data_IF_337337300408
#
_entry.id   IF_337337300408
#
_cell.length_a   1.000
_cell.length_b   1.000
_cell.length_c   1.000
_cell.angle_alpha   90.00
_cell.angle_beta   90.00
_cell.angle_gamma   90.00
#
_symmetry.space_group_name_H-M   'P 1'
#
loop_
_entity.id
_entity.type
_entity.pdbx_description
1 polymer ?
#
# COMPACT_ATOMS: atom_id res chain seq x y z
N UNK A 1 73.76 -9.42 11.06
CA UNK A 1 71.99 -9.79 10.52
C UNK A 1 70.58 -8.80 11.04
N UNK A 2 70.75 -7.85 10.87
CA UNK A 2 69.13 -6.92 10.90
C UNK A 2 68.07 -7.41 10.18
N UNK A 3 67.31 -8.47 10.27
CA UNK A 3 66.57 -8.70 9.29
C UNK A 3 64.96 -7.43 9.60
N UNK A 4 64.47 -6.49 8.45
CA UNK A 4 63.80 -5.77 8.33
C UNK A 4 62.44 -6.82 8.12
N UNK A 5 61.50 -6.73 8.91
CA UNK A 5 60.03 -6.97 8.87
C UNK A 5 59.19 -5.80 8.37
N UNK A 6 59.32 -5.97 7.10
CA UNK A 6 58.24 -5.35 6.08
C UNK A 6 56.66 -5.54 6.21
N UNK A 7 56.06 -4.58 7.06
CA UNK A 7 55.17 -4.90 6.91
C UNK A 7 54.08 -4.64 6.00
N UNK A 8 53.31 -5.64 5.05
CA UNK A 8 52.00 -5.76 4.15
C UNK A 8 51.50 -4.27 4.44
N UNK A 9 51.33 -3.78 3.15
CA UNK A 9 50.42 -2.37 3.39
C UNK A 9 49.11 -2.74 2.54
N UNK A 10 48.34 -2.84 3.05
CA UNK A 10 46.87 -3.42 2.78
C UNK A 10 46.30 -2.45 1.71
N UNK A 11 46.61 -3.09 0.36
CA UNK A 11 45.73 -2.21 -0.52
C UNK A 11 44.16 -2.14 -0.49
N UNK A 12 44.32 -0.68 -0.24
CA UNK A 12 42.98 0.20 -0.06
C UNK A 12 42.11 -0.66 -1.51
N UNK A 13 41.32 -0.50 -1.38
CA UNK A 13 40.23 -1.57 -2.54
C UNK A 13 39.31 -0.31 -3.16
N UNK A 14 40.70 0.79 -4.24
CA UNK A 14 40.49 1.69 -4.78
C UNK A 14 38.69 1.24 -5.60
N UNK A 15 38.13 1.33 -5.02
CA UNK A 15 36.65 1.59 -5.47
C UNK A 15 36.28 2.44 -7.17
N UNK A 16 35.96 2.01 -8.23
CA UNK A 16 35.85 2.17 -9.51
C UNK A 16 34.97 3.60 -9.43
N UNK A 17 35.49 4.31 -10.29
CA UNK A 17 34.67 6.00 -10.51
C UNK A 17 33.49 5.55 -10.65
N UNK A 18 33.01 4.24 -11.49
CA UNK A 18 31.50 4.09 -12.00
C UNK A 18 30.38 3.48 -10.88
N UNK A 19 30.98 3.28 -9.78
CA UNK A 19 30.25 3.19 -8.51
C UNK A 19 29.84 4.09 -7.18
N UNK A 20 29.84 6.01 -7.44
CA UNK A 20 29.77 6.36 -7.04
C UNK A 20 27.94 6.38 -6.88
N UNK A 21 27.22 6.21 -5.83
CA UNK A 21 25.78 6.95 -5.38
C UNK A 21 25.58 7.92 -6.29
N UNK A 22 24.28 7.78 -6.39
CA UNK A 22 23.44 9.02 -8.00
C UNK A 22 22.36 9.69 -7.19
N UNK A 23 21.98 10.75 -6.36
CA UNK A 23 20.79 10.91 -5.45
C UNK A 23 19.85 10.96 -6.76
N UNK A 24 19.99 11.34 -8.05
CA UNK A 24 19.24 11.46 -9.07
C UNK A 24 18.48 10.37 -9.63
N UNK A 25 19.26 9.03 -9.65
CA UNK A 25 18.63 7.55 -9.75
C UNK A 25 18.43 6.65 -8.74
N UNK A 26 19.69 6.99 -8.03
CA UNK A 26 19.40 5.27 -7.02
C UNK A 26 19.12 5.68 -5.85
N UNK A 27 18.17 6.95 -5.29
CA UNK A 27 17.85 7.01 -4.28
C UNK A 27 16.44 6.64 -4.25
N UNK A 28 15.66 6.13 -3.36
CA UNK A 28 14.07 6.08 -2.97
C UNK A 28 13.36 7.09 -3.65
N UNK A 29 13.71 8.64 -3.15
CA UNK A 29 13.52 9.65 -3.45
C UNK A 29 13.44 9.58 -5.00
N UNK A 30 14.18 9.68 -6.18
CA UNK A 30 14.19 9.36 -7.31
C UNK A 30 13.65 8.01 -8.02
N UNK A 31 13.34 7.24 -7.25
CA UNK A 31 12.10 5.85 -7.35
C UNK A 31 11.10 6.49 -7.35
N UNK A 32 10.26 7.51 -6.09
CA UNK A 32 9.24 8.03 -6.06
C UNK A 32 8.59 8.81 -6.52
N UNK A 33 9.45 9.51 -7.02
CA UNK A 33 9.68 11.09 -8.06
C UNK A 33 8.28 10.67 -8.77
N UNK A 34 7.90 9.80 -9.82
CA UNK A 34 6.51 9.91 -10.61
C UNK A 34 5.37 9.34 -9.86
N UNK A 35 5.63 8.37 -8.63
CA UNK A 35 4.63 7.93 -7.88
C UNK A 35 4.00 9.22 -6.56
N UNK A 36 4.74 9.79 -6.21
CA UNK A 36 4.27 11.23 -6.00
C UNK A 36 3.30 12.18 -6.27
N UNK A 37 3.66 12.58 -7.75
CA UNK A 37 3.74 12.67 -8.82
C UNK A 37 2.10 12.88 -8.67
N UNK A 38 2.02 11.13 -9.29
CA UNK A 38 0.82 10.47 -9.54
C UNK A 38 -0.40 10.70 -8.12
N UNK A 39 0.09 10.47 -7.08
CA UNK A 39 -0.59 10.83 -6.08
C UNK A 39 -0.92 12.28 -6.00
N UNK A 40 -0.85 13.16 -6.13
CA UNK A 40 -0.77 14.49 -6.31
C UNK A 40 -2.24 14.44 -7.35
N UNK A 41 -2.09 14.05 -8.64
CA UNK A 41 -3.12 14.27 -9.45
C UNK A 41 -4.54 13.97 -8.53
N UNK A 42 -4.47 12.97 -7.55
CA UNK A 42 -6.02 12.54 -7.01
C UNK A 42 -5.85 12.84 -5.28
N UNK A 43 -5.50 14.69 -5.00
CA UNK A 43 -5.88 15.16 -4.72
C UNK A 43 -4.59 14.86 -3.03
N UNK A 44 -3.93 13.88 -3.39
CA UNK A 44 -2.98 13.22 -2.34
C UNK A 44 -1.49 13.54 -2.26
N UNK A 45 -0.78 13.21 -0.69
CA UNK A 45 0.61 13.59 -0.39
C UNK A 45 1.09 14.71 -1.00
N UNK A 46 0.35 16.04 -0.87
CA UNK A 46 1.19 17.43 -1.17
C UNK A 46 2.40 17.86 -0.68
N UNK A 47 3.67 17.14 -1.14
CA UNK A 47 4.39 17.48 -0.66
C UNK A 47 5.53 18.55 -1.91
N UNK A 48 5.81 19.67 -1.85
CA UNK A 48 6.32 20.31 -2.73
C UNK A 48 8.38 19.91 -3.01
N UNK A 49 8.59 20.09 -4.04
CA UNK A 49 10.11 19.80 -4.22
C UNK A 49 10.43 18.45 -4.83
N UNK A 50 9.35 17.44 -5.03
CA UNK A 50 9.53 16.09 -5.86
C UNK A 50 10.57 16.61 -6.47
N UNK A 51 10.24 16.96 -8.10
CA UNK A 51 10.75 17.05 -9.39
C UNK A 51 12.59 17.83 -9.12
N UNK A 52 13.00 18.17 -7.76
CA UNK A 52 14.36 18.25 -7.72
C UNK A 52 15.21 16.99 -8.01
N UNK A 53 16.55 17.06 -7.61
CA UNK A 53 17.19 15.64 -8.11
C UNK A 53 17.53 14.98 -6.71
N UNK A 54 17.85 16.13 -5.50
CA UNK A 54 17.52 14.99 -4.66
C UNK A 54 16.45 15.28 -3.26
N UNK A 55 16.56 14.23 -2.14
CA UNK A 55 15.70 14.58 -1.05
C UNK A 55 15.46 16.04 -0.15
N UNK A 56 16.79 16.95 -0.36
CA UNK A 56 17.28 17.77 0.60
C UNK A 56 16.28 19.43 -0.10
N UNK A 57 15.70 18.81 -1.09
CA UNK A 57 14.72 20.08 -1.88
C UNK A 57 12.68 19.67 -1.43
N UNK A 58 12.97 18.75 -0.77
CA UNK A 58 11.52 18.34 -0.33
C UNK A 58 11.41 19.08 0.98
N UNK A 59 9.99 19.57 0.72
CA UNK A 59 9.43 20.66 1.82
C UNK A 59 7.57 20.11 1.72
N UNK A 60 7.29 20.84 2.90
CA UNK A 60 5.82 20.82 3.22
C UNK A 60 5.83 22.33 3.64
N UNK A 61 4.53 22.69 3.07
CA UNK A 61 4.14 24.24 3.23
C UNK A 61 2.25 24.40 2.89
N UNK A 62 1.61 24.45 3.99
CA UNK A 62 0.19 24.97 4.44
C UNK A 62 0.11 25.55 2.92
N UNK A 63 0.43 26.72 2.78
CA UNK A 63 0.17 27.98 1.58
C UNK A 63 0.76 27.48 0.27
N UNK A 64 0.57 26.07 -0.41
CA UNK A 64 0.97 25.53 -1.58
C UNK A 64 -0.32 25.33 -2.63
N UNK A 65 -0.74 25.33 -3.70
CA UNK A 65 -1.87 25.00 -4.73
C UNK A 65 -2.28 23.61 -4.33
N UNK A 66 -1.25 22.94 -4.28
CA UNK A 66 -1.18 21.39 -3.82
C UNK A 66 -2.37 20.95 -2.61
N UNK A 67 -1.98 21.44 -1.67
CA UNK A 67 -2.68 21.60 -0.38
C UNK A 67 -4.17 21.71 -0.27
N UNK A 68 -4.42 23.51 -1.28
CA UNK A 68 -5.67 23.42 -1.65
C UNK A 68 -6.55 22.75 -2.13
N UNK A 69 -5.69 21.98 -3.52
CA UNK A 69 -6.47 20.81 -4.19
C UNK A 69 -7.14 19.73 -3.23
N UNK A 70 -6.08 19.18 -2.29
CA UNK A 70 -6.20 18.18 -1.35
C UNK A 70 -7.30 18.88 -0.32
N UNK A 71 -7.04 19.68 0.22
CA UNK A 71 -8.15 20.45 1.16
C UNK A 71 -10.01 19.93 0.46
N UNK A 72 -9.89 20.98 -0.47
CA UNK A 72 -10.90 20.74 -2.08
C UNK A 72 -11.64 19.58 -1.52
N UNK A 73 -10.88 18.33 -2.33
CA UNK A 73 -11.24 16.71 -2.21
C UNK A 73 -11.45 16.38 -1.14
N UNK A 74 -10.77 16.72 0.16
CA UNK A 74 -11.78 16.48 2.05
C UNK A 74 -12.84 16.68 1.54
N UNK A 75 -13.10 18.41 1.22
CA UNK A 75 -13.99 18.78 1.64
C UNK A 75 -15.92 18.05 0.96
N UNK A 76 -15.15 18.20 -0.33
CA UNK A 76 -16.25 17.20 -0.98
C UNK A 76 -16.60 15.72 -0.93
N UNK A 77 -15.47 15.19 -0.20
CA UNK A 77 -15.59 13.66 0.19
C UNK A 77 -16.40 14.02 1.98
N UNK A 78 -16.12 14.60 2.47
CA UNK A 78 -16.60 15.19 3.54
C UNK A 78 -18.50 15.36 3.79
N UNK A 79 -18.60 16.02 2.16
CA UNK A 79 -20.34 16.56 2.29
C UNK A 79 -20.89 14.86 1.84
N UNK A 80 -19.71 13.81 1.12
CA UNK A 80 -20.67 12.77 0.59
C UNK A 80 -20.27 12.18 2.02
N UNK A 81 -20.16 11.89 2.67
CA UNK A 81 -19.83 11.21 3.99
C UNK A 81 -21.27 11.83 4.98
N UNK A 82 -20.68 13.13 4.87
CA UNK A 82 -22.27 13.71 5.97
C UNK A 82 -23.64 12.89 5.33
N UNK A 83 -23.63 12.96 3.74
CA UNK A 83 -24.78 12.08 2.98
C UNK A 83 -25.07 11.23 3.66
N UNK A 84 -24.07 10.18 3.56
CA UNK A 84 -24.07 8.86 3.63
C UNK A 84 -24.52 9.14 4.84
N UNK A 85 -23.98 9.58 5.90
CA UNK A 85 -24.72 9.52 7.29
C UNK A 85 -26.49 9.44 7.70
N UNK A 86 -26.63 10.81 7.03
CA UNK A 86 -27.80 11.38 7.37
C UNK A 86 -28.56 9.95 6.36
N UNK A 87 -28.73 9.48 5.64
CA UNK A 87 -29.03 8.11 4.71
C UNK A 87 -29.09 7.16 5.33
N UNK A 88 -28.38 6.63 6.36
CA UNK A 88 -27.95 5.87 7.48
C UNK A 88 -29.24 5.35 8.67
N UNK A 89 -28.90 7.56 8.67
CA UNK A 89 -29.92 7.38 9.97
C UNK A 89 -31.34 7.66 9.89
N UNK A 90 -31.73 8.31 8.57
CA UNK A 90 -33.34 8.16 8.34
C UNK A 90 -34.07 7.06 7.46
N UNK A 91 -33.48 6.03 6.66
CA UNK A 91 -33.21 5.22 6.38
C UNK A 91 -33.06 3.49 6.59
N UNK A 92 -32.33 3.60 7.82
CA UNK A 92 -32.07 2.20 8.14
C UNK A 92 -30.82 1.94 7.59
N UNK A 93 -29.90 1.17 8.44
CA UNK A 93 -28.60 0.06 8.39
C UNK A 93 -29.31 -0.81 7.32
N UNK A 94 -28.38 -0.84 6.15
CA UNK A 94 -28.29 -2.35 5.13
C UNK A 94 -26.91 -2.24 4.44
N UNK A 95 -26.57 -3.45 4.32
CA UNK A 95 -24.81 -4.07 3.77
C UNK A 95 -24.80 -2.62 2.68
N UNK A 96 -25.18 -2.40 1.37
CA UNK A 96 -24.90 -1.51 0.71
C UNK A 96 -24.90 -0.14 1.19
N UNK A 97 -25.62 0.88 2.08
CA UNK A 97 -25.85 2.17 2.31
C UNK A 97 -24.31 1.73 3.43
N UNK A 98 -24.02 0.89 3.87
CA UNK A 98 -22.71 0.36 4.74
C UNK A 98 -21.30 0.84 4.24
N UNK A 99 -21.68 -0.42 2.99
CA UNK A 99 -20.26 -0.05 2.23
C UNK A 99 -19.81 1.44 1.89
N UNK A 100 -21.05 1.98 0.80
CA UNK A 100 -20.93 3.33 0.66
C UNK A 100 -20.45 4.24 1.70
N UNK A 101 -21.22 4.61 2.77
CA UNK A 101 -20.50 5.03 4.03
C UNK A 101 -18.97 4.42 4.46
N UNK A 102 -19.18 3.42 4.76
CA UNK A 102 -17.25 2.92 4.36
C UNK A 102 -16.45 3.46 3.44
N UNK A 103 -17.10 3.11 2.23
CA UNK A 103 -15.70 3.75 1.59
C UNK A 103 -15.36 5.58 1.42
N UNK A 104 -16.56 6.41 1.58
CA UNK A 104 -15.93 7.77 1.70
C UNK A 104 -15.69 8.26 3.24
N UNK A 105 -15.95 7.54 4.34
CA UNK A 105 -14.93 7.95 5.62
C UNK A 105 -13.52 7.55 5.96
N UNK A 106 -13.38 6.26 4.74
CA UNK A 106 -12.24 5.70 5.16
C UNK A 106 -11.77 6.57 4.16
N UNK A 107 -11.69 6.91 3.34
CA UNK A 107 -11.21 7.89 2.12
C UNK A 107 -10.98 9.45 2.66
N UNK A 108 -11.89 10.20 3.19
CA UNK A 108 -11.45 10.69 4.86
C UNK A 108 -10.33 10.60 5.41
N UNK A 109 -10.14 9.70 6.16
CA UNK A 109 -9.39 9.27 7.55
C UNK A 109 -8.14 9.22 6.50
N UNK A 110 -7.89 8.49 5.37
CA UNK A 110 -6.71 8.18 4.43
C UNK A 110 -5.86 9.72 3.98
N UNK A 111 -7.19 10.55 3.52
CA UNK A 111 -6.26 11.64 3.23
C UNK A 111 -5.96 12.71 3.76
N UNK A 112 -6.18 12.71 5.34
CA UNK A 112 -5.95 13.22 6.76
C UNK A 112 -4.92 12.34 6.80
N UNK A 113 -4.14 11.42 7.10
CA UNK A 113 -3.24 10.45 6.92
C UNK A 113 -1.87 10.84 6.30
N UNK A 114 -2.01 10.56 4.63
CA UNK A 114 -1.52 11.68 3.53
C UNK A 114 -0.86 12.72 3.93
N UNK A 115 -2.31 13.76 4.44
CA UNK A 115 -1.21 15.21 4.66
C UNK A 115 -0.62 15.02 6.00
N UNK A 116 -0.73 14.27 6.91
CA UNK A 116 0.42 13.92 8.44
C UNK A 116 1.19 13.47 7.85
N UNK A 117 1.54 12.68 6.86
CA UNK A 117 2.12 11.75 6.43
C UNK A 117 3.27 13.06 5.24
N UNK A 118 2.78 13.45 4.34
CA UNK A 118 3.32 14.52 4.04
C UNK A 118 4.10 15.58 4.44
N UNK A 119 4.16 16.31 5.80
CA UNK A 119 4.83 16.90 6.83
C UNK A 119 5.94 16.53 7.49
N UNK A 120 5.65 15.12 7.39
CA UNK A 120 7.36 14.83 7.73
C UNK A 120 8.31 13.81 6.38
N UNK A 121 7.38 13.59 5.96
CA UNK A 121 8.03 12.94 4.75
C UNK A 121 9.71 13.61 4.13
N UNK A 122 9.44 14.74 3.85
CA UNK A 122 11.21 15.58 4.06
C UNK A 122 12.12 15.15 4.85
N UNK A 123 11.51 14.85 6.26
CA UNK A 123 12.91 14.51 7.08
C UNK A 123 12.82 13.50 7.20
N UNK A 124 11.81 12.03 6.92
CA UNK A 124 11.96 10.96 6.55
C UNK A 124 12.99 10.78 5.13
N UNK A 125 12.78 10.63 4.39
CA UNK A 125 13.42 10.41 3.26
C UNK A 125 14.79 11.35 2.92
N UNK A 126 15.05 12.11 3.63
CA UNK A 126 16.79 12.29 3.79
C UNK A 126 17.46 11.84 5.09
N UNK A 127 16.63 11.34 6.12
CA UNK A 127 17.28 10.63 7.00
C UNK A 127 17.58 8.95 6.03
N UNK A 128 16.69 8.69 5.27
CA UNK A 128 16.66 7.34 3.98
C UNK A 128 18.17 7.38 3.18
N UNK A 129 17.55 8.68 2.63
CA UNK A 129 18.72 9.16 1.62
C UNK A 129 20.26 8.97 1.97
N UNK A 130 20.50 9.48 3.26
CA UNK A 130 21.83 9.35 4.29
C UNK A 130 21.87 8.03 4.25
N UNK A 131 21.14 7.02 4.75
CA UNK A 131 21.77 5.37 4.67
C UNK A 131 21.71 4.76 3.68
N UNK A 132 20.93 5.37 2.74
CA UNK A 132 21.27 4.72 1.03
C UNK A 132 22.71 5.19 0.68
N UNK A 133 23.41 6.00 0.82
CA UNK A 133 24.38 6.88 0.55
C UNK A 133 25.82 6.07 1.54
N UNK A 134 25.72 5.78 2.78
CA UNK A 134 26.72 5.23 3.41
C UNK A 134 26.53 3.13 2.91
N UNK A 135 25.51 3.16 2.78
CA UNK A 135 25.08 1.93 2.21
C UNK A 135 25.85 1.58 0.83
N UNK A 136 25.53 2.31 0.07
CA UNK A 136 26.09 1.60 -1.22
C UNK A 136 27.62 2.50 -1.53
N UNK A 137 28.27 3.12 -0.98
CA UNK A 137 29.49 2.36 -0.42
C UNK A 137 29.98 1.50 -0.08
N UNK A 138 29.14 1.09 0.90
CA UNK A 138 29.60 -0.45 1.79
C UNK A 138 29.40 -1.75 0.89
N UNK A 139 28.18 -1.75 0.22
CA UNK A 139 27.29 -2.79 -0.22
C UNK A 139 27.50 -2.40 -1.93
N UNK A 140 28.09 -3.68 -2.45
CA UNK A 140 28.05 -3.36 -4.49
C UNK A 140 26.60 -3.50 -4.64
N UNK A 141 26.33 -2.83 -5.55
CA UNK A 141 25.10 -3.11 -6.29
C UNK A 141 24.84 -3.74 -7.20
N UNK A 142 24.26 -5.17 -6.87
CA UNK A 142 24.40 -6.14 -8.20
C UNK A 142 23.01 -6.23 -8.89
N UNK A 143 21.78 -5.22 -8.46
CA UNK A 143 20.41 -5.79 -9.12
C UNK A 143 20.98 -5.31 -10.53
N UNK A 144 20.64 -5.78 -11.92
CA UNK A 144 20.80 -5.38 -13.28
C UNK A 144 19.30 -4.34 -13.65
N UNK A 145 18.05 -4.32 -12.45
CA UNK A 145 17.21 -3.34 -12.55
C UNK A 145 17.06 -2.21 -11.69
N UNK A 146 17.26 -1.12 -11.67
CA UNK A 146 16.96 -0.26 -10.79
C UNK A 146 16.02 -0.42 -9.74
N UNK A 147 15.65 0.09 -8.43
CA UNK A 147 14.75 0.44 -7.66
C UNK A 147 13.14 0.81 -8.30
N UNK A 148 14.13 1.81 -9.27
CA UNK A 148 12.90 2.70 -10.11
C UNK A 148 12.43 2.46 -11.16
N UNK A 149 12.86 1.14 -11.96
CA UNK A 149 11.95 0.42 -12.74
C UNK A 149 11.35 -0.31 -12.13
N UNK A 150 11.94 -1.04 -11.11
CA UNK A 150 10.62 -1.75 -10.41
C UNK A 150 9.42 -1.37 -9.68
N UNK A 151 9.58 0.00 -9.36
CA UNK A 151 8.35 0.95 -8.94
C UNK A 151 7.45 1.55 -10.00
N UNK A 152 8.21 1.78 -11.46
CA UNK A 152 7.16 1.94 -11.93
C UNK A 152 6.66 1.00 -12.75
N UNK A 153 7.06 -0.83 -12.92
CA UNK A 153 6.50 -1.37 -13.41
C UNK A 153 5.20 -2.00 -12.60
N UNK A 154 5.61 -1.76 -11.18
CA UNK A 154 4.53 -1.97 -10.29
C UNK A 154 3.18 -0.90 -10.01
N UNK A 155 3.57 0.12 -10.47
CA UNK A 155 2.54 1.18 -10.44
C UNK A 155 2.29 1.41 -11.45
N UNK A 156 2.59 0.73 -12.62
CA UNK A 156 1.84 0.87 -13.81
C UNK A 156 0.98 -0.12 -14.30
N UNK A 157 1.32 -1.47 -13.72
CA UNK A 157 -0.21 -2.61 -13.34
C UNK A 157 -0.70 -2.22 -12.46
N UNK A 158 -0.73 -1.86 -11.54
CA UNK A 158 -2.08 -1.63 -10.39
C UNK A 158 -2.73 -0.85 -10.73
N UNK A 159 -2.24 0.47 -11.31
CA UNK A 159 -3.12 1.58 -12.02
C UNK A 159 -3.89 1.21 -13.50
N UNK A 160 -3.47 0.23 -13.93
CA UNK A 160 -4.06 0.09 -15.33
C UNK A 160 -5.24 -1.07 -14.99
N UNK A 161 -4.69 -1.84 -13.36
CA UNK A 161 -5.89 -2.73 -13.68
C UNK A 161 -7.05 -1.72 -12.17
N UNK A 162 -6.77 -0.90 -11.71
CA UNK A 162 -7.63 0.15 -11.39
C UNK A 162 -8.52 0.73 -12.02
N UNK A 163 -8.14 1.20 -12.77
CA UNK A 163 -8.95 1.87 -13.77
C UNK A 163 -9.68 1.13 -14.74
N UNK A 164 -8.94 -0.24 -15.38
CA UNK A 164 -10.05 -1.29 -15.91
C UNK A 164 -11.02 -1.53 -14.82
N UNK A 165 -10.94 -1.39 -13.06
CA UNK A 165 -12.01 -1.92 -12.21
C UNK A 165 -12.89 -1.23 -11.52
N UNK A 166 -12.70 0.39 -12.29
CA UNK A 166 -13.19 1.64 -11.85
C UNK A 166 -14.79 1.74 -13.40
N UNK A 167 -13.40 1.31 -14.90
CA UNK A 167 -14.40 1.59 -15.70
C UNK A 167 -15.37 0.32 -16.08
N UNK A 168 -15.07 -0.92 -15.45
CA UNK A 168 -15.83 -1.67 -15.14
C UNK A 168 -16.97 -2.02 -14.42
N UNK A 169 -16.81 -1.13 -13.37
CA UNK A 169 -17.76 -0.48 -12.61
C UNK A 169 -19.10 0.45 -13.07
N UNK A 170 -18.45 1.81 -13.53
CA UNK A 170 -19.06 2.39 -14.44
C UNK A 170 -20.01 1.84 -15.48
N UNK A 171 -19.22 0.99 -16.43
CA UNK A 171 -20.42 0.42 -17.44
C UNK A 171 -21.52 -0.57 -16.82
N UNK A 172 -21.13 -1.28 -15.39
CA UNK A 172 -21.92 -2.11 -14.87
C UNK A 172 -23.57 -0.93 -14.34
N UNK A 173 -23.04 -0.03 -13.79
CA UNK A 173 -24.20 0.95 -13.16
C UNK A 173 -24.34 1.30 -14.53
N UNK A 174 -24.11 1.73 -15.92
CA UNK A 174 -24.66 2.54 -16.79
C UNK A 174 -25.77 1.48 -17.25
N UNK A 175 -25.27 0.19 -17.97
CA UNK A 175 -26.14 -1.11 -18.32
C UNK A 175 -26.98 -0.88 -17.62
N UNK A 176 -27.35 -0.91 -16.44
CA UNK A 176 -28.22 -0.87 -15.11
C UNK A 176 -29.06 -0.19 -15.43
N UNK A 177 -28.22 1.26 -15.39
CA UNK A 177 -29.65 2.79 -15.86
C UNK A 177 -30.35 2.09 -17.43
N UNK A 178 -29.99 2.09 -18.08
CA UNK A 178 -30.01 1.38 -19.22
C UNK A 178 -31.26 0.63 -18.96
N UNK A 179 -31.48 -0.59 -18.37
CA UNK A 179 -32.42 -1.23 -18.74
C UNK A 179 -33.49 -0.73 -17.76
N UNK A 180 -33.05 0.08 -16.82
CA UNK A 180 -34.09 0.98 -16.13
C UNK A 180 -35.02 1.79 -16.51
N UNK A 181 -34.10 2.62 -17.56
CA UNK A 181 -35.27 3.60 -18.27
C UNK A 181 -35.60 3.13 -19.40
N UNK A 182 -35.45 2.02 -20.13
CA UNK A 182 -36.33 0.88 -21.24
C UNK A 182 -37.41 0.67 -20.17
N UNK A 183 -37.20 0.50 -18.94
CA UNK A 183 -38.73 -0.19 -18.18
C UNK A 183 -39.30 0.90 -17.63
N UNK A 184 -38.98 2.18 -17.33
CA UNK A 184 -39.78 3.06 -17.34
C UNK A 184 -40.41 4.36 -18.07
N UNK A 185 -40.17 3.99 -19.73
CA UNK A 185 -39.91 4.48 -20.97
C UNK A 185 -38.97 6.29 -20.96
N UNK A 186 -38.34 6.37 -20.27
CA UNK A 186 -37.35 7.29 -20.28
C UNK A 186 -36.52 7.56 -20.55
N UNK A 187 -35.79 8.84 -21.40
CA UNK A 187 -34.80 8.88 -22.02
C UNK A 187 -33.91 9.52 -21.15
N UNK A 188 -33.65 10.01 -20.10
CA UNK A 188 -32.56 10.34 -19.31
C UNK A 188 -31.76 9.29 -18.43
N UNK A 189 -31.50 8.73 -19.31
CA UNK A 189 -30.56 7.47 -18.94
C UNK A 189 -29.56 7.91 -17.94
N UNK A 190 -28.83 9.45 -18.40
CA UNK A 190 -27.99 10.13 -17.30
C UNK A 190 -28.49 9.92 -16.30
N UNK A 191 -29.24 10.57 -15.86
CA UNK A 191 -30.09 11.21 -14.97
C UNK A 191 -30.43 10.01 -14.29
N UNK A 192 -31.17 9.16 -14.52
CA UNK A 192 -31.29 7.91 -14.32
C UNK A 192 -29.61 6.82 -13.50
N UNK A 193 -28.78 6.84 -14.27
CA UNK A 193 -27.52 6.43 -13.32
C UNK A 193 -26.80 7.30 -12.89
N UNK A 194 -26.96 8.70 -12.48
CA UNK A 194 -26.41 9.50 -11.12
C UNK A 194 -27.40 9.37 -10.21
N UNK A 195 -28.71 9.28 -10.05
CA UNK A 195 -29.57 9.29 -9.17
C UNK A 195 -29.26 7.47 -8.52
N UNK A 196 -29.33 6.99 -9.19
CA UNK A 196 -29.01 5.11 -8.68
C UNK A 196 -28.01 5.01 -8.06
N UNK A 197 -26.61 5.63 -8.99
CA UNK A 197 -25.44 5.54 -8.13
C UNK A 197 -25.15 6.32 -6.79
N UNK A 198 -25.65 7.45 -6.62
CA UNK A 198 -25.51 8.62 -5.93
C UNK A 198 -26.66 9.22 -4.91
N UNK A 199 -27.56 7.96 -4.42
CA UNK A 199 -28.88 8.33 -3.75
C UNK A 199 -28.37 9.26 -2.39
N UNK A 200 -27.25 8.79 -1.90
CA UNK A 200 -26.97 9.70 -0.89
C UNK A 200 -27.10 11.34 -0.87
N UNK A 201 -27.02 11.84 -2.48
CA UNK A 201 -27.32 13.46 -2.62
C UNK A 201 -28.46 13.14 -3.11
N UNK A 202 -28.95 12.80 -4.37
CA UNK A 202 -30.09 12.65 -4.91
C UNK A 202 -31.60 12.71 -4.39
N UNK A 203 -31.34 11.43 -3.06
CA UNK A 203 -32.63 11.38 -2.48
C UNK A 203 -33.46 12.77 -1.75
N UNK A 204 -32.44 13.54 -1.72
CA UNK A 204 -32.73 15.05 -1.12
C UNK A 204 -32.62 16.18 -2.12
N UNK A 205 -31.57 16.04 -2.79
CA UNK A 205 -30.83 17.00 -3.85
C UNK A 205 -32.01 16.97 -5.22
N UNK A 206 -32.52 17.94 -5.72
CA UNK A 206 -32.61 17.66 -7.34
C UNK A 206 -31.58 17.60 -8.20
N UNK A 207 -31.96 16.25 -9.12
CA UNK A 207 -30.82 15.84 -10.55
C UNK A 207 -30.64 17.23 -11.06
N UNK A 208 -29.10 17.43 -10.94
CA UNK A 208 -28.71 18.76 -12.21
C UNK A 208 -26.68 17.75 -12.33
N UNK A 209 -27.06 17.48 -14.18
CA UNK A 209 -25.75 16.99 -14.59
C UNK A 209 -24.55 17.69 -14.20
N UNK A 210 -24.18 18.75 -13.29
CA UNK A 210 -23.00 19.33 -13.25
C UNK A 210 -23.01 18.95 -11.20
N UNK A 211 -23.91 18.75 -10.76
CA UNK A 211 -24.02 17.75 -9.59
C UNK A 211 -23.31 16.54 -10.02
N UNK A 212 -23.89 15.85 -10.72
CA UNK A 212 -23.47 14.40 -11.11
C UNK A 212 -21.94 14.47 -11.53
N UNK A 213 -21.25 15.16 -12.20
CA UNK A 213 -20.14 15.13 -12.87
C UNK A 213 -19.32 15.85 -11.83
N UNK A 214 -19.64 16.35 -10.44
CA UNK A 214 -18.77 16.58 -9.60
C UNK A 214 -18.68 15.57 -8.49
N UNK A 215 -19.67 14.93 -8.30
CA UNK A 215 -19.64 13.84 -7.40
C UNK A 215 -19.14 12.46 -7.99
N UNK A 216 -18.85 12.32 -9.14
CA UNK A 216 -18.44 11.01 -10.06
C UNK A 216 -16.94 11.61 -10.40
N UNK A 217 -16.24 13.01 -9.94
CA UNK A 217 -14.85 13.14 -10.03
C UNK A 217 -14.62 12.58 -8.65
N UNK A 218 -15.21 13.45 -7.57
CA UNK A 218 -15.08 13.02 -6.43
C UNK A 218 -15.22 11.21 -6.14
N UNK A 219 -15.59 10.52 -6.70
CA UNK A 219 -15.86 8.73 -6.76
C UNK A 219 -14.58 8.75 -7.67
N UNK A 220 -14.59 8.77 -8.75
CA UNK A 220 -13.33 8.52 -9.46
C UNK A 220 -11.67 8.45 -8.78
N UNK A 221 -11.25 9.56 -7.85
CA UNK A 221 -10.18 10.64 -7.34
C UNK A 221 -10.19 9.46 -5.94
N UNK A 222 -11.78 8.99 -5.28
CA UNK A 222 -11.80 7.85 -4.33
C UNK A 222 -11.40 6.58 -4.32
N UNK A 223 -11.61 6.35 -5.39
CA UNK A 223 -11.37 4.77 -5.89
C UNK A 223 -9.56 4.75 -6.33
N UNK A 224 -9.53 5.54 -7.13
CA UNK A 224 -7.88 5.66 -7.30
C UNK A 224 -6.93 5.92 -6.02
N UNK A 225 -7.18 6.72 -5.04
CA UNK A 225 -6.80 6.96 -4.10
C UNK A 225 -7.03 6.10 -3.13
N UNK A 226 -7.65 4.87 -2.84
CA UNK A 226 -7.74 3.58 -2.07
C UNK A 226 -6.54 2.70 -2.59
N UNK A 227 -6.90 2.67 -4.36
CA UNK A 227 -5.58 1.59 -4.78
C UNK A 227 -4.49 2.19 -4.43
N UNK A 228 -4.00 3.50 -4.33
CA UNK A 228 -2.60 3.90 -4.17
C UNK A 228 -2.13 4.04 -2.45
N UNK A 229 -3.33 4.02 -1.77
CA UNK A 229 -2.63 3.86 -0.73
C UNK A 229 -1.90 1.85 -0.52
N UNK A 230 -2.28 1.09 -0.98
CA UNK A 230 -1.93 0.03 -1.14
C UNK A 230 -0.91 0.07 -1.94
N UNK A 231 -0.64 0.49 -3.19
CA UNK A 231 0.19 0.95 -3.73
C UNK A 231 1.52 1.25 -3.10
N UNK A 232 0.94 2.31 -2.35
CA UNK A 232 2.62 3.24 -1.62
C UNK A 232 2.70 2.22 -0.78
N UNK A 233 2.27 1.30 0.18
CA UNK A 233 2.99 0.32 1.28
C UNK A 233 3.43 -0.69 0.73
N UNK A 234 3.18 -1.29 -0.63
CA UNK A 234 3.54 -2.19 -1.55
C UNK A 234 5.34 -1.66 -2.22
N UNK A 235 5.37 -0.66 -2.64
CA UNK A 235 6.70 0.53 -2.84
C UNK A 235 7.44 0.77 -1.69
N UNK A 236 7.06 0.95 -0.36
CA UNK A 236 7.77 1.07 0.89
C UNK A 236 8.24 -0.41 1.29
N UNK A 237 7.49 -1.49 1.13
CA UNK A 237 8.06 -2.43 1.56
C UNK A 237 8.65 -3.02 0.79
N UNK A 238 8.80 -2.76 -0.32
CA UNK A 238 9.99 -3.79 -1.00
C UNK A 238 11.30 -2.31 -1.32
N UNK A 239 11.15 -1.10 -0.95
CA UNK A 239 12.34 -0.41 -0.87
C UNK A 239 12.91 -1.26 0.55
N UNK A 240 11.97 -0.98 1.85
CA UNK A 240 12.53 -1.95 3.11
C UNK A 240 13.59 -3.33 3.12
N UNK A 241 12.71 -3.95 2.17
CA UNK A 241 13.31 -4.87 2.05
C UNK A 241 14.37 -5.58 1.17
N UNK A 242 14.28 -4.49 0.34
CA UNK A 242 15.84 -4.67 -0.84
C UNK A 242 16.93 -3.97 -0.12
N UNK A 243 16.94 -3.08 1.12
CA UNK A 243 17.93 -2.56 2.21
C UNK A 243 18.15 -3.99 3.16
N UNK A 244 17.25 -5.01 3.49
CA UNK A 244 17.78 -5.87 4.14
C UNK A 244 18.28 -6.95 3.59
N UNK A 245 17.64 -7.01 1.86
CA UNK A 245 18.51 -8.09 1.20
C UNK A 245 19.92 -7.65 0.62
N UNK A 246 20.39 -6.78 0.94
CA UNK A 246 21.95 -6.25 0.42
C UNK A 246 22.80 -6.45 1.48
N UNK A 247 22.19 -6.58 2.95
CA UNK A 247 22.90 -6.80 4.13
C UNK A 247 23.11 -8.19 3.71
N UNK A 248 22.08 -9.42 3.69
CA UNK A 248 21.88 -10.35 3.60
C UNK A 248 22.89 -10.94 2.62
N UNK A 249 22.85 -10.64 1.20
CA UNK A 249 24.01 -10.72 0.34
C UNK A 249 25.53 -10.32 0.85
N UNK A 250 25.79 -9.63 1.29
CA UNK A 250 26.87 -8.95 2.10
C UNK A 250 27.40 -10.56 3.23
N UNK A 251 27.03 -10.84 3.98
CA UNK A 251 26.82 -11.96 5.22
C UNK A 251 26.68 -13.32 4.40
N UNK A 252 26.23 -13.28 3.06
CA UNK A 252 26.08 -14.82 2.33
C UNK A 252 27.33 -14.73 2.00
N UNK A 253 28.03 -13.88 1.13
CA UNK A 253 29.55 -13.95 0.47
C UNK A 253 30.62 -14.48 1.37
N UNK A 254 30.03 -13.94 2.87
CA UNK A 254 31.31 -14.25 3.80
C UNK A 254 31.27 -16.08 4.46
N UNK A 255 30.22 -16.36 4.12
CA UNK A 255 29.94 -17.67 4.54
C UNK A 255 30.73 -18.99 4.35
N UNK A 256 30.97 -19.72 5.60
CA UNK A 256 31.98 -20.59 5.77
C UNK A 256 33.35 -19.69 6.07
N UNK A 257 33.58 -18.26 5.75
CA UNK A 257 35.05 -18.06 6.08
C UNK A 257 34.92 -17.23 7.72
N UNK A 258 36.13 -17.34 8.34
CA UNK A 258 36.31 -16.79 9.57
C UNK A 258 36.40 -15.24 9.03
N UNK A 259 36.01 -14.63 10.02
CA UNK A 259 35.53 -13.11 10.00
C UNK A 259 36.16 -12.46 11.33
N UNK A 260 36.95 -11.28 10.76
CA UNK A 260 37.32 -10.60 12.47
C UNK A 260 36.25 -10.11 13.18
N UNK A 261 36.25 -9.98 14.56
CA UNK A 261 35.16 -9.56 15.24
C UNK A 261 34.74 -7.89 14.99
N UNK A 262 35.59 -7.13 14.63
CA UNK A 262 35.35 -5.77 14.03
C UNK A 262 34.80 -5.69 13.13
N UNK A 263 34.17 -7.00 11.84
CA UNK A 263 33.72 -6.97 10.99
C UNK A 263 32.08 -7.30 11.46
N UNK A 264 31.50 -8.33 12.04
CA UNK A 264 31.28 -8.94 12.48
C UNK A 264 30.29 -7.33 13.32
N UNK A 265 30.79 -6.95 14.16
CA UNK A 265 30.26 -5.81 15.20
C UNK A 265 30.16 -4.62 13.69
N UNK A 266 30.50 -4.57 12.50
CA UNK A 266 30.46 -3.50 11.33
C UNK A 266 28.88 -3.99 11.17
N UNK A 267 28.36 -5.03 10.44
CA UNK A 267 27.63 -6.07 10.25
C UNK A 267 26.43 -5.47 10.46
N UNK A 268 26.68 -5.79 12.12
CA UNK A 268 25.42 -5.97 13.53
C UNK A 268 25.20 -4.41 13.67
N UNK A 269 26.22 -3.77 13.18
CA UNK A 269 25.55 -2.05 13.21
C UNK A 269 25.20 -1.59 11.82
N UNK A 270 25.51 -2.18 10.58
CA UNK A 270 24.45 -1.63 9.18
C UNK A 270 22.83 -2.54 9.71
N UNK A 271 23.09 -3.61 10.33
CA UNK A 271 21.47 -3.81 11.06
C UNK A 271 21.11 -3.52 11.32
N UNK A 272 21.43 -2.40 12.97
CA UNK A 272 21.07 -1.58 13.78
C UNK A 272 20.49 -0.44 12.95
N UNK A 273 21.20 -0.06 12.25
CA UNK A 273 21.07 1.21 10.67
C UNK A 273 19.17 0.83 10.23
N UNK A 274 19.44 -0.15 9.25
CA UNK A 274 18.37 -0.87 8.78
C UNK A 274 16.57 -0.82 9.67
N UNK A 275 16.88 -1.52 11.08
CA UNK A 275 16.08 -1.82 12.20
C UNK A 275 15.50 -0.38 12.48
N UNK A 276 16.03 0.60 12.55
CA UNK A 276 15.65 2.06 13.29
C UNK A 276 14.96 2.15 11.77
N UNK A 277 15.82 2.73 10.69
CA UNK A 277 15.14 2.82 9.14
C UNK A 277 13.71 2.57 9.41
N UNK A 278 12.88 1.14 9.70
CA UNK A 278 12.32 0.24 9.08
C UNK A 278 11.24 0.72 10.64
N UNK A 279 11.49 0.94 11.54
CA UNK A 279 10.82 1.46 12.86
C UNK A 279 10.62 2.78 12.86
N UNK A 280 11.21 3.84 12.37
CA UNK A 280 10.98 5.19 12.25
C UNK A 280 9.96 5.25 10.73
N UNK A 281 9.68 4.77 9.98
CA UNK A 281 8.86 4.93 8.78
C UNK A 281 7.64 3.86 9.22
N UNK A 282 7.92 3.13 10.08
CA UNK A 282 6.44 2.35 10.68
C UNK A 282 6.04 3.41 11.58
N UNK A 283 6.46 4.12 12.48
CA UNK A 283 5.64 5.26 13.05
C UNK A 283 4.92 6.02 12.25
N UNK A 284 5.59 6.39 11.19
CA UNK A 284 4.73 7.56 10.35
C UNK A 284 3.44 6.89 9.14
N UNK A 285 3.42 5.50 8.93
CA UNK A 285 3.05 5.02 8.15
C UNK A 285 2.04 3.71 8.84
N UNK A 286 2.05 3.51 9.93
CA UNK A 286 1.07 2.17 10.91
C UNK A 286 -0.03 2.74 11.04
N UNK A 287 -0.61 3.77 11.36
CA UNK A 287 -1.92 4.31 11.03
C UNK A 287 -2.56 4.01 9.45
N UNK A 288 -1.93 4.16 8.30
CA UNK A 288 -2.14 3.81 7.00
C UNK A 288 -1.84 2.51 6.52
N UNK A 289 -1.29 1.73 7.39
CA UNK A 289 -0.94 -0.09 7.39
C UNK A 289 -2.42 -0.23 8.17
N UNK A 290 -3.05 0.39 9.49
CA UNK A 290 -4.47 -0.08 10.00
C UNK A 290 -5.10 -0.22 8.91
N UNK A 291 -5.42 1.19 8.31
CA UNK A 291 -6.54 1.50 7.44
C UNK A 291 -6.30 0.72 6.01
N UNK A 292 -5.47 0.66 5.57
CA UNK A 292 -5.34 -0.44 4.39
C UNK A 292 -5.66 -1.41 4.35
N UNK A 293 -5.64 -2.17 5.50
CA UNK A 293 -5.78 -3.98 6.10
C UNK A 293 -7.35 -3.73 6.28
N UNK A 294 -7.88 -2.77 7.11
CA UNK A 294 -8.88 -2.35 7.56
C UNK A 294 -10.01 -2.54 6.50
N UNK A 295 -9.81 -1.75 5.41
CA UNK A 295 -10.60 -1.16 4.80
C UNK A 295 -10.83 -2.79 3.45
N UNK A 296 -9.55 -3.13 3.28
CA UNK A 296 -9.22 -4.23 2.41
C UNK A 296 -10.03 -5.60 2.56
N UNK A 297 -9.69 -5.60 4.02
CA UNK A 297 -10.79 -7.05 4.69
C UNK A 297 -12.55 -6.52 4.84
N UNK A 298 -12.76 -5.49 4.89
CA UNK A 298 -14.27 -5.01 4.86
C UNK A 298 -14.68 -5.35 3.60
N UNK A 299 -14.00 -4.74 2.25
CA UNK A 299 -14.24 -5.20 1.02
C UNK A 299 -14.69 -6.50 0.42
N UNK A 300 -13.17 -7.21 1.15
CA UNK A 300 -13.25 -8.70 0.64
C UNK A 300 -14.83 -9.39 1.39
N UNK A 301 -14.94 -9.12 2.59
CA UNK A 301 -16.08 -9.47 3.08
C UNK A 301 -17.68 -8.72 2.58
N UNK A 302 -17.63 -7.56 2.66
CA UNK A 302 -18.73 -7.54 1.96
C UNK A 302 -18.58 -7.79 0.29
N UNK A 303 -17.92 -7.84 -0.37
CA UNK A 303 -18.47 -8.81 -1.84
C UNK A 303 -18.15 -10.32 -1.84
N UNK A 304 -17.94 -11.25 -0.99
CA UNK A 304 -18.01 -12.20 -0.28
C UNK A 304 -19.29 -12.34 0.03
N UNK A 305 -20.25 -11.91 0.62
CA UNK A 305 -21.64 -11.19 1.20
C UNK A 305 -22.87 -11.75 0.31
N UNK A 306 -21.80 -10.06 -1.26
CA UNK A 306 -22.70 -9.95 -2.24
C UNK A 306 -22.86 -11.22 -3.27
N UNK A 307 -21.54 -11.52 -3.10
CA UNK A 307 -21.25 -13.10 -4.22
C UNK A 307 -22.88 -14.27 -3.95
N UNK A 308 -23.51 -13.92 -2.83
CA UNK A 308 -24.79 -15.06 -2.98
C UNK A 308 -25.62 -14.66 -3.19
N UNK A 309 -25.70 -13.29 -3.60
CA UNK A 309 -27.27 -12.83 -4.24
C UNK A 309 -27.34 -13.25 -5.52
N UNK A 310 -28.13 -13.42 -6.13
CA UNK A 310 -28.32 -13.88 -7.69
C UNK A 310 -28.05 -12.76 -8.26
N UNK A 311 -26.95 -13.10 -9.28
CA UNK A 311 -25.99 -11.27 -9.88
C UNK A 311 -27.03 -11.59 -11.62
N UNK A 312 -27.69 -10.87 -12.35
CA UNK A 312 -28.50 -10.72 -13.05
C UNK A 312 -27.61 -9.90 -14.13
N UNK A 313 -27.33 -10.63 -15.13
CA UNK A 313 -26.39 -10.10 -16.11
C UNK A 313 -24.55 -10.23 -16.14
N UNK A 314 -24.32 -10.41 -17.78
CA UNK A 314 -23.30 -11.30 -17.72
C UNK A 314 -22.10 -9.96 -17.32
N UNK A 315 -22.36 -8.98 -17.82
CA UNK A 315 -21.39 -7.95 -17.49
C UNK A 315 -21.29 -7.39 -16.19
N UNK A 316 -22.03 -7.44 -14.97
CA UNK A 316 -22.11 -7.53 -13.41
C UNK A 316 -21.24 -8.89 -12.86
N UNK A 317 -21.64 -9.80 -14.09
CA UNK A 317 -20.89 -11.31 -13.15
C UNK A 317 -19.67 -10.88 -13.29
N UNK A 318 -19.30 -10.52 -14.49
CA UNK A 318 -17.31 -9.82 -15.08
C UNK A 318 -17.21 -9.21 -14.09
N UNK A 319 -17.40 -8.16 -14.14
CA UNK A 319 -17.35 -6.96 -13.03
C UNK A 319 -17.21 -7.00 -11.77
N UNK A 320 -17.83 -8.03 -11.17
CA UNK A 320 -18.10 -8.59 -9.57
C UNK A 320 -16.33 -9.07 -9.69
N UNK A 321 -16.79 -10.33 -10.85
CA UNK A 321 -15.23 -11.43 -10.39
C UNK A 321 -14.29 -10.83 -10.68
N UNK A 322 -14.20 -9.74 -11.71
CA UNK A 322 -12.73 -8.53 -11.84
C UNK A 322 -12.29 -7.89 -10.63
N UNK A 323 -13.34 -6.95 -9.76
CA UNK A 323 -13.25 -6.42 -8.73
C UNK A 323 -13.34 -7.01 -7.61
N UNK A 324 -13.37 -8.53 -7.00
CA UNK A 324 -13.32 -9.07 -6.75
C UNK A 324 -11.72 -9.94 -6.35
N UNK A 325 -11.52 -10.45 -7.77
CA UNK A 325 -9.81 -11.11 -7.74
C UNK A 325 -9.23 -10.22 -8.13
N UNK A 326 -9.26 -8.96 -8.29
CA UNK A 326 -8.08 -8.04 -8.38
C UNK A 326 -8.03 -7.31 -7.09
N UNK A 327 -8.51 -7.26 -6.04
CA UNK A 327 -8.83 -6.69 -4.54
C UNK A 327 -7.95 -7.97 -3.25
N UNK A 328 -8.23 -8.80 -4.00
CA UNK A 328 -7.65 -10.57 -3.22
C UNK A 328 -6.15 -9.91 -3.82
N UNK A 329 -5.91 -10.02 -5.45
CA UNK A 329 -4.93 -9.78 -5.49
C UNK A 329 -4.05 -8.96 -4.74
N UNK A 330 -4.76 -7.95 -4.93
CA UNK A 330 -3.53 -6.67 -4.46
C UNK A 330 -3.43 -6.31 -2.67
N UNK A 331 -4.43 -6.74 -2.15
CA UNK A 331 -4.22 -7.29 -0.89
C UNK A 331 -3.23 -8.59 -0.41
N UNK A 332 -3.49 -9.36 -0.90
CA UNK A 332 -2.29 -10.46 -0.85
C UNK A 332 -0.76 -10.35 -1.25
N UNK A 333 -1.15 -8.83 -2.22
CA UNK A 333 0.47 -8.32 -2.71
C UNK A 333 0.96 -7.74 -1.31
N UNK A 334 0.04 -6.44 -1.39
CA UNK A 334 0.57 -5.67 0.22
C UNK A 334 1.20 -6.35 1.41
N UNK A 335 0.03 -7.46 1.47
CA UNK A 335 0.56 -8.54 2.89
C UNK A 335 1.89 -9.06 2.85
N UNK A 336 2.04 -9.48 1.39
CA UNK A 336 3.10 -10.15 1.34
C UNK A 336 4.81 -9.64 1.19
N UNK A 337 4.08 -8.33 0.55
CA UNK A 337 5.69 -7.54 0.77
C UNK A 337 5.45 -6.79 1.65
N UNK A 338 4.62 -6.70 2.70
CA UNK A 338 5.10 -5.91 3.91
C UNK A 338 5.89 -6.65 4.98
N UNK A 339 4.65 -8.33 4.84
CA UNK A 339 5.53 -9.51 5.64
C UNK A 339 7.27 -9.55 4.96
N UNK A 340 7.96 -9.47 3.63
CA UNK A 340 9.10 -9.60 3.46
C UNK A 340 10.43 -9.07 4.24
N UNK A 341 9.53 -8.01 4.39
CA UNK A 341 10.48 -6.41 5.91
C UNK A 341 10.74 -7.70 6.62
N UNK A 342 9.59 -8.40 7.63
CA UNK A 342 10.31 -9.57 8.34
C UNK A 342 11.15 -10.54 8.27
N UNK A 343 10.65 -11.35 6.89
CA UNK A 343 11.48 -11.95 6.59
C UNK A 343 13.06 -12.57 6.12
N UNK A 344 13.35 -10.98 5.26
CA UNK A 344 14.61 -10.70 5.09
C UNK A 344 15.49 -9.84 6.39
N UNK A 345 14.80 -9.53 7.13
CA UNK A 345 15.32 -9.29 8.58
C UNK A 345 15.97 -10.63 9.09
N UNK A 346 15.47 -11.60 9.55
CA UNK A 346 15.70 -13.02 9.83
C UNK A 346 16.89 -13.78 9.10
N UNK A 347 16.94 -13.57 8.01
CA UNK A 347 17.85 -14.25 6.80
C UNK A 347 19.45 -14.19 7.72
N UNK A 348 19.64 -13.43 8.25
CA UNK A 348 21.03 -13.32 8.80
C UNK A 348 21.35 -14.61 10.03
N UNK A 349 20.27 -14.61 10.70
CA UNK A 349 20.10 -16.01 11.57
C UNK A 349 21.01 -17.50 11.23
N UNK A 350 20.53 -18.07 9.76
CA UNK A 350 21.02 -19.20 9.39
C UNK A 350 22.14 -19.05 9.35
N UNK A 351 23.14 -17.57 8.96
CA UNK A 351 24.32 -17.38 8.61
C UNK A 351 25.29 -17.47 9.48
N UNK A 352 24.43 -16.66 10.66
CA UNK A 352 25.29 -16.30 12.16
C UNK A 352 25.36 -17.87 12.61
N UNK A 353 24.20 -18.83 12.77
CA UNK A 353 24.25 -20.29 12.93
C UNK A 353 25.45 -21.05 12.78
N UNK A 354 25.99 -20.96 11.34
CA UNK A 354 27.08 -21.69 10.19
C UNK A 354 28.69 -20.89 10.71
N UNK A 355 28.28 -19.81 11.65
CA UNK A 355 30.01 -19.74 11.79
C UNK A 355 30.42 -20.30 12.72
N UNK A 356 31.81 -20.90 12.14
CA UNK A 356 32.82 -22.32 13.23
C UNK A 356 33.36 -21.78 14.37
N UNK A 357 33.46 -21.92 15.42
CA UNK A 357 33.77 -22.32 16.22
C UNK A 357 35.42 -21.43 16.57
N UNK A 358 35.85 -21.57 15.31
CA UNK A 358 37.58 -20.73 15.64
C UNK A 358 37.11 -19.17 14.94
N UNK A 359 35.79 -18.98 14.59
CA UNK A 359 35.62 -17.31 13.93
C UNK A 359 34.42 -16.92 14.86
N UNK A 360 33.39 -17.62 16.01
CA UNK A 360 32.55 -17.42 16.54
C UNK A 360 33.36 -16.47 17.61
N UNK A 361 32.68 -14.94 17.78
CA UNK A 361 33.02 -14.02 18.58
C UNK A 361 32.02 -13.73 19.83
N UNK A 362 31.97 -12.91 20.04
CA UNK A 362 31.19 -12.23 21.15
C UNK A 362 30.19 -11.80 19.89
N UNK A 363 30.76 -10.71 18.79
CA UNK A 363 29.54 -9.94 18.61
C UNK A 363 28.63 -10.83 17.51
N UNK A 364 29.45 -12.21 17.16
CA UNK A 364 28.54 -12.89 16.69
C UNK A 364 27.07 -13.43 17.34
N UNK A 365 27.33 -14.06 18.92
CA UNK A 365 27.10 -14.06 19.78
C UNK A 365 25.58 -13.07 19.98
N UNK A 366 25.72 -11.80 20.00
CA UNK A 366 24.92 -10.63 20.36
C UNK A 366 24.18 -10.14 19.10
N UNK A 367 24.75 -10.61 18.03
CA UNK A 367 23.86 -10.21 16.49
C UNK A 367 22.75 -11.26 16.21
N UNK A 368 23.20 -12.55 16.91
CA UNK A 368 22.52 -13.64 16.34
C UNK A 368 21.06 -13.44 17.79
N UNK A 369 21.66 -13.06 18.84
CA UNK A 369 20.48 -12.66 19.55
C UNK A 369 19.75 -11.74 19.32
N UNK A 370 20.00 -10.96 18.56
CA UNK A 370 19.33 -9.74 18.48
C UNK A 370 18.99 -10.51 17.21
N UNK A 371 18.77 -10.89 16.07
CA UNK A 371 18.37 -10.87 14.44
C UNK A 371 17.22 -12.18 15.17
N UNK A 372 17.34 -12.92 15.97
CA UNK A 372 16.41 -13.92 16.52
C UNK A 372 14.82 -13.49 17.72
N UNK A 373 15.48 -12.24 18.48
CA UNK A 373 14.39 -11.46 19.48
C UNK A 373 13.85 -10.70 18.99
N UNK A 374 14.46 -9.57 18.14
CA UNK A 374 14.26 -8.85 17.69
C UNK A 374 12.93 -8.96 16.24
N UNK A 375 11.79 -8.08 16.40
CA UNK A 375 10.54 -8.19 15.72
C UNK A 375 10.71 -7.32 14.69
N UNK A 376 11.19 -6.84 13.41
CA UNK A 376 11.33 -5.75 12.24
C UNK A 376 10.45 -6.07 11.48
N UNK A 377 9.36 -5.77 11.89
CA UNK A 377 8.04 -5.66 10.64
C UNK A 377 7.06 -3.77 10.49
N UNK A 378 6.56 -3.96 9.72
CA UNK A 378 5.49 -3.19 9.48
C UNK A 378 4.05 -3.01 10.27
N UNK A 379 3.97 -2.21 11.07
CA UNK A 379 2.14 -2.63 12.17
C UNK A 379 0.97 -1.75 11.98
N UNK A 380 -0.08 -2.45 12.06
CA UNK A 380 -0.84 -1.69 11.88
C UNK A 380 -1.41 -0.87 13.50
N UNK A 381 -0.43 -0.25 13.58
CA UNK A 381 -0.74 1.08 14.82
C UNK A 381 -0.01 -0.21 15.77
N UNK A 382 1.07 -0.89 15.89
CA UNK A 382 1.31 -1.93 16.97
C UNK A 382 0.30 -2.90 17.11
N UNK A 383 -1.15 -3.05 16.85
CA UNK A 383 -2.09 -3.88 17.37
C UNK A 383 -1.70 -5.30 16.39
N UNK A 384 -1.35 -5.58 15.61
CA UNK A 384 -0.44 -6.33 14.83
C UNK A 384 0.79 -6.22 13.82
N UNK A 385 1.42 -7.26 13.49
CA UNK A 385 2.80 -7.00 12.69
C UNK A 385 2.46 -7.71 11.99
N UNK A 386 2.99 -7.21 10.92
CA UNK A 386 2.95 -8.03 9.41
C UNK A 386 4.01 -9.09 9.26
N UNK A 387 3.58 -10.19 9.56
CA UNK A 387 4.59 -11.29 9.22
C UNK A 387 3.59 -12.51 7.98
N UNK A 388 4.18 -13.02 7.49
CA UNK A 388 3.76 -14.55 6.63
C UNK A 388 2.67 -15.32 7.15
N UNK A 389 2.93 -15.32 8.67
CA UNK A 389 1.72 -15.89 9.49
C UNK A 389 0.81 -15.41 9.90
N UNK A 390 0.43 -14.14 10.00
CA UNK A 390 -0.95 -13.44 10.16
C UNK A 390 -1.69 -12.85 9.11
N UNK A 391 -0.91 -13.46 7.88
CA UNK A 391 -1.15 -13.46 6.35
C UNK A 391 -2.22 -14.72 6.14
N UNK A 392 -1.51 -15.90 6.40
CA UNK A 392 -2.33 -16.94 6.43
C UNK A 392 -3.17 -16.82 7.23
N UNK A 393 -2.93 -16.45 8.60
CA UNK A 393 -4.19 -16.23 9.76
C UNK A 393 -5.30 -15.91 9.08
N UNK A 394 -4.81 -14.79 8.72
CA UNK A 394 -6.47 -13.79 8.35
C UNK A 394 -7.21 -14.56 7.07
N UNK A 395 -6.47 -14.57 6.07
CA UNK A 395 -6.56 -15.75 4.94
C UNK A 395 -7.48 -16.60 5.58
N UNK A 396 -7.49 -17.95 6.34
CA UNK A 396 -7.60 -18.90 7.14
C UNK A 396 -9.02 -18.90 7.57
N UNK A 397 -9.23 -17.33 8.65
CA UNK A 397 -10.25 -16.81 9.00
C UNK A 397 -11.34 -16.54 8.11
N UNK A 398 -10.96 -16.04 6.99
CA UNK A 398 -11.84 -15.21 5.68
C UNK A 398 -12.79 -16.95 4.92
N UNK A 399 -12.07 -17.33 5.26
CA UNK A 399 -12.49 -18.68 4.09
C UNK A 399 -13.22 -19.81 5.33
N UNK A 400 -13.15 -19.46 6.83
CA UNK A 400 -13.57 -20.56 7.65
C UNK A 400 -15.20 -19.24 7.79
N UNK A 401 -15.11 -18.38 8.32
CA UNK A 401 -16.29 -17.62 7.68
C UNK A 401 -17.14 -17.80 6.63
N UNK A 402 -16.59 -17.92 5.67
CA UNK A 402 -17.41 -18.62 4.65
C UNK A 402 -18.07 -19.19 4.20
N UNK A 403 -17.22 -20.59 4.79
CA UNK A 403 -18.20 -21.45 4.76
C UNK A 403 -18.43 -21.93 5.84
N UNK A 404 -19.05 -20.74 6.72
CA UNK A 404 -20.16 -20.75 7.64
C UNK A 404 -21.44 -20.09 7.46
N UNK A 405 -20.63 -18.84 6.20
CA UNK A 405 -22.40 -18.34 6.02
C UNK A 405 -22.83 -19.27 4.69
N UNK A 406 -21.77 -20.25 4.11
CA UNK A 406 -22.42 -20.81 2.72
C UNK A 406 -23.45 -21.68 3.62
N UNK A 407 -22.91 -22.74 4.71
CA UNK A 407 -23.85 -23.52 5.21
C UNK A 407 -25.44 -23.14 6.04
N UNK A 408 -24.77 -21.66 6.74
CA UNK A 408 -25.98 -21.28 7.05
C UNK A 408 -27.41 -20.30 5.89
N UNK A 409 -26.71 -20.23 4.93
CA UNK A 409 -27.56 -19.80 3.59
C UNK A 409 -27.88 -20.55 2.60
N UNK A 410 -27.41 -21.68 2.39
CA UNK A 410 -28.32 -22.74 2.36
C UNK A 410 -29.54 -23.30 2.71
N UNK A 411 -29.25 -22.73 4.01
CA UNK A 411 -30.52 -23.38 4.50
C UNK A 411 -32.08 -21.96 4.14
N UNK A 412 -31.33 -20.78 4.05
CA UNK A 412 -32.40 -19.92 3.88
C UNK A 412 -32.57 -19.39 2.32
N UNK A 413 -32.30 -20.52 1.17
CA UNK A 413 -32.26 -20.15 -0.12
C UNK A 413 -33.75 -20.88 -0.71
N UNK A 414 -34.47 -21.64 0.31
CA UNK A 414 -35.67 -21.96 -0.36
C UNK A 414 -36.55 -21.11 -0.02
N UNK A 415 -36.25 -20.11 -0.26
CA UNK A 415 -38.41 -18.97 -0.22
C UNK A 415 -38.04 -17.42 -0.93
N UNK A 416 -37.32 -17.37 -1.60
CA UNK A 416 -36.95 -15.76 -2.35
C UNK A 416 -36.71 -16.10 -4.07
N UNK A 417 -38.14 -15.85 -4.53
CA UNK A 417 -38.01 -15.53 -6.29
C UNK A 417 -39.21 -14.21 -6.21
N UNK A 418 -38.04 -13.33 -7.07
CA UNK A 418 -38.68 -12.32 -8.01
C UNK A 418 -38.83 -11.01 -7.15
N UNK A 419 -37.63 -10.15 -7.02
CA UNK A 419 -37.46 -8.96 -7.19
C UNK A 419 -36.85 -8.13 -8.23
N UNK A 420 -37.21 -6.96 -8.67
CA UNK A 420 -36.59 -7.06 -10.24
C UNK A 420 -35.64 -5.21 -9.58
N UNK A 421 -34.69 -5.36 -10.48
CA UNK A 421 -33.51 -4.44 -9.67
C UNK A 421 -34.47 -2.69 -10.36
N UNK A 422 -35.38 -2.56 -10.88
CA UNK A 422 -35.94 -1.46 -10.83
C UNK A 422 -37.11 -1.10 -10.05
N UNK A 423 -37.62 -2.08 -9.12
CA UNK A 423 -38.22 -1.53 -7.97
C UNK A 423 -37.58 -0.71 -6.92
N UNK A 424 -36.37 -0.40 -6.93
CA UNK A 424 -35.82 0.58 -5.42
C UNK A 424 -36.06 1.93 -6.04
N UNK A 425 -36.89 2.10 -5.68
CA UNK A 425 -37.22 3.60 -6.10
C UNK A 425 -37.59 4.80 -4.81
#
# INVERSE_FOLDING_TARGET
>A
MKTDMVVPEMLASVVPSSDTFNPSTDSLHAAMRPIILLAQCFGMFPVCGVNKPDASYLRFTWYHPKIFYAVSIIVGTSVLTVGNIHRLVTSGVNSTKMTTFVFFVTTLITAVLFIRLAMHWPCLVLTWEKLEREFTSKHRRISKTSLATRFKIVTFVVMVLAFGEHSAAVMAGYTSALECAAYFDDTDVAGIYFISQFPQIFTKSSYSLWKGIVIETLNILSTFSWNFVDLFLILISIALADQFRQLNRRLFSIRGKAMPEWWWAEARNDYNHLATLTRRVDTYISGIVLMSFAIDLYFICMQLLFSFNPMRGSIRKIYFGFSFGFLLARTTAVSLYAASIHDESRLPAPILYSVTSSGYSNEVSRFLTQVTTDNISLTGMKFFSITRSLVLTVAGTIVTYELVLVQFNSVQQADQTNVTACEVR
#
